data_IF_459735860824
#
_entry.id   IF_459735860824
#
_cell.length_a   1.000
_cell.length_b   1.000
_cell.length_c   1.000
_cell.angle_alpha   90.00
_cell.angle_beta   90.00
_cell.angle_gamma   90.00
#
_symmetry.space_group_name_H-M   'P 1'
#
loop_
_entity.id
_entity.type
_entity.pdbx_description
1 polymer ?
#
# COMPACT_ATOMS: atom_id res chain seq x y z
N UNK A 1 -69.83 51.74 12.27
CA UNK A 1 -69.10 51.05 11.69
C UNK A 1 -67.71 50.37 10.91
N UNK A 2 -66.75 50.57 12.08
CA UNK A 2 -64.86 50.64 11.33
C UNK A 2 -64.37 49.20 11.65
N UNK A 3 -63.96 48.53 10.61
CA UNK A 3 -62.94 47.47 10.77
C UNK A 3 -61.89 48.19 11.30
N UNK A 4 -60.80 47.53 12.28
CA UNK A 4 -59.60 47.64 12.14
C UNK A 4 -58.58 46.14 12.30
N UNK A 5 -57.99 45.82 11.19
CA UNK A 5 -57.15 44.43 11.36
C UNK A 5 -56.06 44.19 11.96
N UNK A 6 -56.31 43.49 12.31
CA UNK A 6 -54.71 42.64 13.15
C UNK A 6 -53.50 42.31 11.98
N UNK A 7 -52.39 42.81 11.96
CA UNK A 7 -51.57 42.67 11.18
C UNK A 7 -50.04 41.55 11.93
N UNK A 8 -50.27 40.82 10.55
CA UNK A 8 -49.49 39.47 10.88
C UNK A 8 -48.22 39.85 11.00
N UNK A 9 -47.28 39.67 11.89
CA UNK A 9 -46.12 39.76 11.98
C UNK A 9 -45.63 38.11 11.29
N UNK A 10 -44.99 38.31 10.72
CA UNK A 10 -44.93 37.15 9.77
C UNK A 10 -43.19 36.95 9.89
N UNK A 11 -42.93 35.69 10.23
CA UNK A 11 -41.34 35.02 10.74
C UNK A 11 -40.01 35.22 9.64
N UNK A 12 -39.53 36.47 9.74
CA UNK A 12 -37.98 36.73 8.93
C UNK A 12 -37.28 36.09 9.50
N UNK A 13 -36.83 35.68 10.42
CA UNK A 13 -35.54 35.02 11.31
C UNK A 13 -34.84 33.89 11.06
N UNK A 14 -36.24 32.75 10.55
CA UNK A 14 -35.63 31.39 10.01
C UNK A 14 -34.91 31.78 8.60
N UNK A 15 -34.97 32.12 8.13
CA UNK A 15 -34.36 32.24 6.75
C UNK A 15 -33.33 32.84 6.30
N UNK A 16 -32.88 33.77 7.08
CA UNK A 16 -31.43 34.44 7.80
C UNK A 16 -30.67 33.31 7.94
N UNK A 17 -30.78 33.10 8.94
CA UNK A 17 -30.24 31.64 9.21
C UNK A 17 -29.47 30.26 8.46
N UNK A 18 -30.70 30.39 7.44
CA UNK A 18 -30.15 29.07 6.53
C UNK A 18 -29.35 29.57 5.73
N UNK A 19 -29.61 31.11 5.14
CA UNK A 19 -28.70 31.50 4.04
C UNK A 19 -27.16 31.87 4.43
N UNK A 20 -27.12 32.10 6.42
CA UNK A 20 -25.55 32.26 6.63
C UNK A 20 -24.76 30.97 7.40
N UNK A 21 -25.82 30.29 7.46
CA UNK A 21 -24.91 28.23 7.35
C UNK A 21 -24.77 27.73 5.66
N UNK A 22 -25.24 28.64 4.86
CA UNK A 22 -25.45 27.88 3.35
C UNK A 22 -23.73 28.69 2.92
N UNK A 23 -23.95 29.65 3.29
CA UNK A 23 -22.77 30.65 2.68
C UNK A 23 -21.36 30.42 3.85
N UNK A 24 -21.63 29.92 4.79
CA UNK A 24 -20.08 29.33 5.59
C UNK A 24 -19.89 27.84 5.42
N UNK A 25 -20.76 27.00 4.96
CA UNK A 25 -20.95 25.77 4.40
C UNK A 25 -19.97 25.81 2.93
N UNK A 26 -20.48 27.05 1.98
CA UNK A 26 -19.73 26.85 1.03
C UNK A 26 -18.21 27.60 1.06
N UNK A 27 -18.32 28.59 2.25
CA UNK A 27 -16.45 29.31 2.07
C UNK A 27 -15.97 27.80 2.84
N UNK A 28 -16.08 27.03 3.58
CA UNK A 28 -15.46 25.51 3.76
C UNK A 28 -14.83 24.76 2.43
N UNK A 29 -15.94 25.03 1.28
CA UNK A 29 -15.90 24.01 0.31
C UNK A 29 -15.11 24.71 -0.18
N UNK A 30 -15.14 26.19 -1.14
CA UNK A 30 -13.99 26.80 -1.98
C UNK A 30 -12.93 27.08 -0.49
N UNK A 31 -12.75 27.45 0.26
CA UNK A 31 -11.68 28.20 1.01
C UNK A 31 -10.90 26.62 1.85
N UNK A 32 -10.80 25.44 1.12
CA UNK A 32 -9.89 24.65 1.88
C UNK A 32 -8.64 25.61 1.86
N UNK A 33 -8.34 25.22 3.02
CA UNK A 33 -6.49 25.77 3.39
C UNK A 33 -5.63 24.66 2.46
N UNK A 34 -4.82 25.49 1.72
CA UNK A 34 -3.52 24.94 1.33
C UNK A 34 -2.99 24.97 2.00
N UNK A 35 -2.49 23.47 2.31
CA UNK A 35 -1.61 23.04 3.07
C UNK A 35 -0.59 22.84 2.55
N UNK A 36 0.58 24.13 2.64
CA UNK A 36 1.97 25.02 1.99
C UNK A 36 2.62 23.14 1.95
N UNK A 37 2.97 22.48 0.93
CA UNK A 37 3.67 21.77 1.19
C UNK A 37 4.65 22.71 1.83
N UNK A 38 5.60 22.38 2.76
CA UNK A 38 6.61 23.07 3.28
C UNK A 38 8.01 22.66 1.71
N UNK A 39 8.42 24.20 0.83
CA UNK A 39 9.42 24.01 -0.07
C UNK A 39 10.57 23.92 1.12
N UNK A 40 11.51 22.26 1.22
CA UNK A 40 12.60 22.89 1.85
C UNK A 40 13.24 23.86 0.93
N UNK A 41 14.02 24.66 1.57
CA UNK A 41 14.60 25.39 1.33
C UNK A 41 16.19 24.94 1.27
N UNK A 42 16.88 24.95 -0.23
CA UNK A 42 18.12 24.52 -0.44
C UNK A 42 18.87 25.39 0.69
N UNK A 43 19.56 24.64 1.23
CA UNK A 43 20.63 25.10 2.35
C UNK A 43 21.75 25.08 1.73
N UNK A 44 22.27 25.03 0.23
CA UNK A 44 23.54 24.86 -0.51
C UNK A 44 24.21 23.78 -0.01
N UNK A 45 23.98 22.89 1.14
CA UNK A 45 24.87 21.43 1.29
C UNK A 45 24.49 20.29 0.19
N UNK A 46 25.36 19.35 -0.28
CA UNK A 46 24.85 18.49 -0.96
C UNK A 46 24.15 17.45 -0.35
N UNK A 47 22.70 17.14 -0.66
CA UNK A 47 21.46 16.26 -0.03
C UNK A 47 22.18 15.08 -0.26
N UNK A 48 22.28 14.53 1.01
CA UNK A 48 22.37 12.40 1.30
C UNK A 48 21.74 12.11 1.22
N UNK A 49 21.48 11.25 -0.47
CA UNK A 49 20.77 10.84 -0.27
C UNK A 49 21.29 9.32 0.42
N UNK A 50 20.16 8.90 1.36
CA UNK A 50 20.02 7.07 1.89
C UNK A 50 19.36 6.14 1.17
N UNK A 51 19.40 5.23 1.17
CA UNK A 51 18.61 3.64 0.71
C UNK A 51 17.97 3.82 2.12
N UNK A 52 17.27 3.17 1.73
CA UNK A 52 15.51 2.61 2.56
C UNK A 52 17.06 1.24 3.46
N UNK A 53 16.74 1.72 5.12
CA UNK A 53 17.48 0.21 5.66
C UNK A 53 16.11 -0.73 6.47
N UNK A 54 16.12 -1.86 6.11
CA UNK A 54 15.34 -2.58 6.62
C UNK A 54 15.59 -3.18 7.65
N UNK A 55 14.99 -3.04 8.69
CA UNK A 55 15.58 -3.70 9.53
C UNK A 55 14.60 -4.76 10.13
N UNK A 56 14.69 -6.15 9.16
CA UNK A 56 13.89 -6.86 9.28
C UNK A 56 13.94 -7.98 10.62
N UNK A 57 14.98 -7.91 11.31
CA UNK A 57 14.91 -8.19 12.84
C UNK A 57 14.05 -7.94 13.44
N UNK A 58 13.43 -6.84 13.33
CA UNK A 58 12.68 -6.39 14.47
C UNK A 58 11.20 -6.46 14.04
N UNK A 59 10.88 -7.10 13.05
CA UNK A 59 9.36 -7.26 12.38
C UNK A 59 8.64 -8.26 13.11
N UNK A 60 7.50 -8.09 13.60
CA UNK A 60 6.66 -9.05 13.72
C UNK A 60 6.53 -9.99 12.98
N UNK A 61 6.89 -11.16 12.74
CA UNK A 61 6.78 -12.93 11.80
C UNK A 61 5.55 -13.13 12.51
N UNK A 62 4.69 -13.57 11.34
CA UNK A 62 3.40 -14.39 11.31
C UNK A 62 3.83 -16.16 11.64
N UNK A 63 2.81 -16.86 12.32
CA UNK A 63 2.73 -18.15 12.74
C UNK A 63 2.62 -19.00 11.54
N UNK A 64 3.36 -19.85 11.09
CA UNK A 64 3.63 -20.56 9.72
C UNK A 64 2.21 -21.09 10.01
N UNK A 65 1.60 -21.27 8.63
CA UNK A 65 0.60 -21.61 7.99
C UNK A 65 0.33 -23.05 7.98
N UNK A 66 -0.91 -23.74 8.16
CA UNK A 66 -1.04 -25.42 7.98
C UNK A 66 -1.86 -25.74 6.92
N UNK A 67 -3.00 -24.68 6.19
CA UNK A 67 -3.46 -24.99 5.08
C UNK A 67 -2.49 -24.85 3.51
N UNK A 68 -2.75 -25.92 3.18
CA UNK A 68 -2.51 -26.37 1.86
C UNK A 68 -2.73 -25.78 0.59
N UNK A 69 -2.03 -25.74 -0.43
CA UNK A 69 -2.62 -25.31 -1.92
C UNK A 69 -3.31 -24.08 -1.87
N UNK A 70 -4.34 -23.89 -2.49
CA UNK A 70 -5.34 -22.61 -3.12
C UNK A 70 -5.58 -21.79 -1.51
N UNK A 71 -6.17 -22.67 -0.87
CA UNK A 71 -6.44 -22.16 0.61
C UNK A 71 -5.63 -21.10 1.49
N UNK A 72 -4.19 -22.05 1.60
CA UNK A 72 -3.11 -21.18 1.75
C UNK A 72 -2.66 -19.70 1.42
N UNK A 73 -2.84 -19.90 -0.03
CA UNK A 73 -2.62 -18.20 -0.50
C UNK A 73 -3.48 -17.38 -0.61
N UNK A 74 -5.01 -17.98 -0.75
CA UNK A 74 -6.10 -17.32 -0.39
C UNK A 74 -5.98 -16.41 1.29
N UNK A 75 -5.69 -17.25 2.36
CA UNK A 75 -5.12 -16.49 3.86
C UNK A 75 -3.55 -16.23 3.92
N UNK A 76 -3.08 -16.04 2.61
CA UNK A 76 -1.95 -15.35 2.95
C UNK A 76 -1.87 -14.55 2.44
N UNK A 77 -3.17 -13.62 1.15
CA UNK A 77 -3.33 -13.10 0.57
C UNK A 77 -3.59 -11.50 1.45
N UNK A 78 -4.23 -12.24 2.64
CA UNK A 78 -4.92 -11.41 3.82
C UNK A 78 -3.83 -10.27 4.66
N UNK A 79 -2.51 -10.70 4.48
CA UNK A 79 -1.44 -10.00 5.32
C UNK A 79 -0.75 -9.45 4.34
N UNK A 80 -1.15 -8.81 3.12
CA UNK A 80 -0.99 -7.54 2.07
C UNK A 80 -2.12 -6.52 2.96
N UNK A 81 -3.50 -7.32 2.32
CA UNK A 81 -4.08 -6.17 2.63
C UNK A 81 -6.21 -6.74 2.62
N UNK A 82 -6.66 -5.87 2.86
CA UNK A 82 -8.43 -7.02 3.15
C UNK A 82 -9.02 -6.33 1.62
N UNK A 83 -8.17 -5.49 0.76
CA UNK A 83 -9.35 -5.36 -0.26
C UNK A 83 -8.36 -5.31 -0.99
N UNK A 84 -8.74 -4.80 -2.89
CA UNK A 84 -8.17 -5.04 -3.82
C UNK A 84 -8.60 -4.28 -4.92
N UNK A 85 -8.23 -3.89 -5.93
CA UNK A 85 -8.29 -3.61 -7.14
C UNK A 85 -8.14 -4.82 -8.33
N UNK A 86 -9.10 -5.53 -8.79
CA UNK A 86 -9.00 -6.45 -9.82
C UNK A 86 -8.58 -6.26 -10.92
N UNK A 87 -7.44 -6.86 -11.93
CA UNK A 87 -7.53 -6.70 -13.25
C UNK A 87 -7.09 -7.24 -13.59
N UNK A 88 -7.10 -7.98 -14.96
CA UNK A 88 -6.38 -8.86 -15.76
C UNK A 88 -4.68 -8.61 -16.38
N UNK A 89 -4.02 -9.32 -15.55
CA UNK A 89 -2.65 -9.33 -15.75
C UNK A 89 -2.09 -10.57 -16.97
N UNK A 90 -0.10 -10.68 -16.93
CA UNK A 90 -0.46 -12.04 -17.31
C UNK A 90 0.87 -12.41 -16.63
N UNK A 91 0.72 -13.57 -15.64
CA UNK A 91 1.80 -14.32 -14.89
C UNK A 91 3.17 -14.13 -15.72
N UNK A 92 4.13 -14.49 -14.79
CA UNK A 92 5.52 -14.92 -15.09
C UNK A 92 6.26 -15.62 -15.93
N UNK A 93 5.17 -16.79 -16.50
CA UNK A 93 5.43 -17.59 -17.34
C UNK A 93 4.27 -16.91 -18.67
N UNK A 94 3.81 -15.82 -18.60
CA UNK A 94 2.90 -15.10 -20.07
C UNK A 94 1.80 -15.62 -20.12
N UNK A 95 0.81 -16.69 -18.90
CA UNK A 95 -0.46 -17.08 -19.22
C UNK A 95 -0.93 -16.25 -18.26
N UNK A 96 -2.36 -15.86 -18.23
CA UNK A 96 -3.35 -14.84 -18.20
C UNK A 96 -3.79 -15.33 -16.62
N UNK A 97 -3.47 -14.18 -15.83
CA UNK A 97 -3.86 -14.24 -14.17
C UNK A 97 -4.46 -13.16 -13.75
N UNK A 98 -5.27 -13.01 -12.34
CA UNK A 98 -5.53 -12.02 -12.00
C UNK A 98 -4.28 -11.23 -11.45
N UNK A 99 -4.69 -10.24 -11.41
CA UNK A 99 -3.98 -8.96 -10.65
C UNK A 99 -4.63 -8.83 -9.86
N UNK A 100 -4.50 -8.36 -8.42
CA UNK A 100 -4.94 -8.23 -7.11
C UNK A 100 -4.16 -6.74 -6.67
N UNK A 101 -4.36 -5.66 -7.21
CA UNK A 101 -3.66 -4.35 -6.70
C UNK A 101 -4.00 -3.80 -5.58
N UNK A 102 -3.47 -3.67 -4.49
CA UNK A 102 -3.39 -2.74 -3.08
C UNK A 102 -3.20 -1.56 -2.94
N UNK A 103 -2.98 -0.73 -4.01
CA UNK A 103 -2.97 0.53 -4.16
C UNK A 103 -3.02 1.29 -5.24
N UNK A 104 -3.51 2.63 -4.63
CA UNK A 104 -4.13 3.69 -5.52
C UNK A 104 -2.74 4.09 -6.63
N UNK A 105 -3.23 4.60 -8.02
CA UNK A 105 -2.24 4.89 -9.17
C UNK A 105 -1.24 5.93 -8.49
N UNK A 106 -1.33 6.91 -7.23
CA UNK A 106 -0.32 7.64 -6.99
C UNK A 106 0.57 7.40 -5.86
N UNK A 107 0.49 6.47 -5.42
CA UNK A 107 0.74 5.38 -4.29
C UNK A 107 2.24 4.64 -4.94
N UNK A 108 3.01 3.98 -4.22
CA UNK A 108 4.36 3.03 -4.62
C UNK A 108 3.66 1.86 -5.02
N UNK A 109 3.55 0.93 -5.63
CA UNK A 109 2.96 0.11 -5.80
C UNK A 109 3.41 -1.13 -5.44
N UNK A 110 2.06 -2.12 -4.55
CA UNK A 110 2.32 -3.13 -3.99
C UNK A 110 0.87 -3.97 -4.58
N UNK A 111 1.18 -4.94 -5.43
CA UNK A 111 0.16 -5.83 -6.15
C UNK A 111 0.47 -7.23 -6.01
N UNK A 112 -0.61 -8.38 -6.24
CA UNK A 112 -0.26 -9.71 -6.39
C UNK A 112 -0.80 -9.92 -7.61
N UNK A 113 0.25 -10.83 -8.49
CA UNK A 113 -0.63 -11.62 -9.78
C UNK A 113 -0.72 -12.99 -9.18
N UNK A 114 -2.09 -13.33 -9.66
CA UNK A 114 -2.60 -15.16 -9.42
C UNK A 114 -2.63 -15.80 -10.54
N UNK A 115 -2.18 -16.88 -11.14
CA UNK A 115 -2.84 -17.92 -11.83
C UNK A 115 -2.91 -19.13 -11.02
N UNK A 116 -3.37 -20.54 -11.58
CA UNK A 116 -3.85 -21.82 -10.85
C UNK A 116 -2.17 -22.14 -10.19
N UNK A 117 -1.22 -21.86 -11.09
CA UNK A 117 0.01 -22.24 -10.67
C UNK A 117 0.81 -21.39 -9.94
N UNK A 118 0.80 -20.21 -10.25
CA UNK A 118 1.94 -18.92 -9.53
C UNK A 118 1.13 -17.98 -8.76
N UNK A 119 1.51 -17.65 -7.69
CA UNK A 119 1.74 -16.43 -6.50
C UNK A 119 2.50 -15.36 -6.98
N UNK A 120 2.45 -14.09 -7.29
CA UNK A 120 3.72 -13.42 -7.74
C UNK A 120 2.99 -12.03 -6.27
N UNK A 121 3.82 -11.84 -5.81
CA UNK A 121 3.79 -10.80 -4.91
C UNK A 121 5.26 -9.37 -5.56
N UNK A 122 4.68 -8.53 -6.13
CA UNK A 122 5.38 -7.68 -6.66
C UNK A 122 5.49 -6.31 -5.86
N UNK A 123 6.27 -4.91 -5.01
CA UNK A 123 6.34 -3.81 -4.52
C UNK A 123 7.47 -3.18 -4.99
N UNK A 124 7.68 -1.78 -4.97
CA UNK A 124 7.77 -0.85 -5.41
C UNK A 124 8.94 -1.02 -4.19
N UNK A 125 10.56 -0.77 -4.75
CA UNK A 125 11.84 -1.05 -4.11
C UNK A 125 12.04 0.55 -3.96
N UNK A 126 12.36 1.37 -3.02
CA UNK A 126 12.62 2.62 -2.91
C UNK A 126 13.82 3.25 -3.64
N UNK A 127 14.14 3.86 -3.97
CA UNK A 127 15.15 4.71 -4.58
C UNK A 127 15.49 5.30 -3.49
N UNK A 128 16.95 6.00 -3.23
CA UNK A 128 17.94 6.59 -2.36
C UNK A 128 16.94 8.77 -2.54
N UNK A 129 16.86 8.69 -3.43
CA UNK A 129 16.16 9.71 -3.95
C UNK A 129 14.95 10.07 -3.70
N UNK A 130 13.69 8.92 -3.75
CA UNK A 130 12.72 9.26 -3.44
C UNK A 130 12.25 10.10 -2.03
N UNK A 131 11.35 11.04 -1.83
CA UNK A 131 10.51 10.99 -0.54
C UNK A 131 10.63 10.29 0.25
N UNK A 132 10.40 10.76 1.63
CA UNK A 132 10.18 9.95 2.77
C UNK A 132 9.22 9.69 2.77
N UNK A 133 7.90 10.02 2.15
CA UNK A 133 6.20 9.41 2.06
C UNK A 133 6.50 7.56 1.39
N UNK A 134 7.58 8.12 0.33
CA UNK A 134 7.71 7.11 -1.06
C UNK A 134 8.77 6.00 -0.13
N UNK A 135 9.54 6.51 0.58
CA UNK A 135 10.22 5.37 1.52
C UNK A 135 9.76 4.68 2.45
N UNK A 136 8.87 4.91 2.92
CA UNK A 136 8.25 4.95 3.89
C UNK A 136 7.07 4.00 3.30
N UNK A 137 6.42 3.85 2.70
CA UNK A 137 5.23 3.23 1.81
C UNK A 137 5.97 1.95 1.50
N UNK A 138 7.21 2.34 0.49
CA UNK A 138 8.08 1.00 0.52
C UNK A 138 8.20 0.33 1.45
N UNK A 139 8.96 0.73 2.74
CA UNK A 139 8.80 0.11 3.65
C UNK A 139 7.78 -0.96 4.37
N UNK A 140 6.43 -0.20 4.73
CA UNK A 140 5.79 -1.06 4.75
C UNK A 140 4.93 -2.14 3.93
N UNK A 141 5.39 -1.92 2.63
CA UNK A 141 5.01 -3.00 1.78
C UNK A 141 6.28 -3.97 1.62
N UNK A 142 7.51 -3.83 2.04
CA UNK A 142 8.27 -4.74 2.77
C UNK A 142 7.64 -5.39 4.14
N UNK A 143 7.82 -4.85 5.08
CA UNK A 143 6.91 -5.70 6.14
C UNK A 143 5.62 -6.87 5.75
N UNK A 144 4.99 -6.37 5.26
CA UNK A 144 3.53 -7.04 4.60
C UNK A 144 4.22 -8.31 3.58
N UNK A 145 5.18 -8.00 2.65
CA UNK A 145 5.86 -9.56 2.08
C UNK A 145 6.61 -10.14 3.02
N UNK A 146 7.36 -9.60 4.68
CA UNK A 146 7.90 -10.10 5.00
C UNK A 146 6.15 -11.07 6.26
N UNK A 147 5.67 -10.61 6.69
CA UNK A 147 4.21 -11.26 7.18
C UNK A 147 3.94 -12.45 6.72
N UNK A 148 3.89 -12.10 4.76
CA UNK A 148 3.48 -12.97 4.10
C UNK A 148 4.50 -14.42 4.33
N UNK A 149 5.55 -13.76 4.25
CA UNK A 149 6.67 -15.08 3.56
C UNK A 149 6.99 -15.87 5.02
N UNK A 150 6.87 -15.33 6.34
CA UNK A 150 7.14 -15.76 7.53
C UNK A 150 5.69 -16.43 7.70
N UNK A 151 4.58 -16.40 7.45
CA UNK A 151 3.39 -17.05 7.37
C UNK A 151 3.24 -18.29 6.54
N UNK A 152 3.99 -18.50 5.24
CA UNK A 152 3.92 -19.17 4.93
C UNK A 152 5.25 -20.51 5.02
N UNK A 153 6.55 -19.59 5.16
CA UNK A 153 7.73 -20.66 5.16
C UNK A 153 8.67 -20.13 6.53
N UNK A 154 7.75 -20.06 7.78
CA UNK A 154 8.68 -19.29 8.42
C UNK A 154 9.45 -18.81 8.97
N UNK A 155 10.80 -19.61 9.09
CA UNK A 155 12.11 -18.72 9.50
C UNK A 155 12.92 -18.88 8.35
N UNK A 156 12.76 -19.74 7.48
CA UNK A 156 13.06 -19.90 5.73
C UNK A 156 12.56 -18.98 5.11
N UNK A 157 11.23 -18.42 5.52
CA UNK A 157 10.79 -17.34 4.50
C UNK A 157 11.43 -15.73 5.36
N UNK A 158 11.64 -15.94 6.38
CA UNK A 158 11.87 -15.16 6.74
C UNK A 158 13.66 -14.50 6.23
N UNK A 159 14.90 -15.56 6.30
CA UNK A 159 15.75 -15.88 5.60
C UNK A 159 15.57 -14.98 3.87
N UNK A 160 14.49 -15.81 3.34
CA UNK A 160 14.53 -15.45 2.05
C UNK A 160 14.21 -13.77 2.33
N UNK A 161 13.55 -13.26 2.56
CA UNK A 161 13.02 -11.70 3.33
C UNK A 161 14.48 -10.96 3.11
N UNK A 162 14.65 -10.96 4.11
CA UNK A 162 16.36 -10.51 4.56
C UNK A 162 16.87 -10.34 3.86
N UNK A 163 17.57 -11.93 2.76
CA UNK A 163 18.55 -11.60 1.12
C UNK A 163 17.56 -11.03 0.69
N UNK A 164 16.47 -11.06 0.08
CA UNK A 164 15.72 -9.99 -0.87
C UNK A 164 16.16 -8.60 -0.53
N UNK A 165 15.91 -8.00 0.65
CA UNK A 165 15.85 -6.25 0.57
C UNK A 165 17.61 -6.29 0.74
N UNK A 166 18.13 -7.18 1.55
CA UNK A 166 19.96 -6.67 1.74
C UNK A 166 20.75 -7.36 0.01
N UNK A 167 19.83 -7.26 -0.62
CA UNK A 167 20.05 -7.78 -2.25
C UNK A 167 21.36 -8.24 -2.25
N UNK A 168 20.91 -9.64 -0.71
CA UNK A 168 22.14 -10.78 -1.38
C UNK A 168 21.34 -11.99 -2.19
N UNK A 169 22.21 -12.65 -2.80
CA UNK A 169 21.64 -13.67 -3.28
C UNK A 169 20.78 -14.45 -2.35
N UNK A 170 19.64 -15.16 -2.73
CA UNK A 170 18.91 -15.92 -2.05
C UNK A 170 19.70 -16.95 -2.23
N UNK A 171 19.54 -18.01 -0.90
CA UNK A 171 20.04 -19.46 -1.32
C UNK A 171 19.30 -20.42 -1.82
N UNK A 172 19.72 -21.05 -3.26
CA UNK A 172 19.31 -21.67 -4.25
C UNK A 172 18.66 -23.16 -3.09
N UNK A 173 18.70 -23.75 -2.46
CA UNK A 173 18.38 -24.47 -1.20
C UNK A 173 16.86 -24.39 -0.80
N UNK A 174 16.63 -22.80 -0.21
CA UNK A 174 15.56 -22.38 -0.18
C UNK A 174 14.09 -21.73 -0.88
N UNK A 175 14.92 -21.55 -2.30
CA UNK A 175 14.45 -21.54 -3.48
C UNK A 175 13.58 -23.17 -3.90
N UNK A 176 14.45 -23.79 -4.15
CA UNK A 176 14.00 -25.33 -4.38
C UNK A 176 12.93 -25.72 -3.20
N UNK A 177 13.34 -26.00 -2.53
CA UNK A 177 12.74 -26.49 -1.26
C UNK A 177 10.93 -25.59 -1.25
N UNK A 178 11.21 -25.18 -1.11
CA UNK A 178 9.90 -24.12 -1.41
C UNK A 178 9.34 -23.55 -2.47
N UNK A 179 9.87 -23.94 -3.73
CA UNK A 179 9.13 -23.45 -4.91
C UNK A 179 9.32 -22.33 -5.50
N UNK A 180 9.98 -21.50 -4.60
CA UNK A 180 10.44 -20.22 -5.10
C UNK A 180 10.92 -19.75 -6.52
N UNK A 181 10.18 -19.30 -7.31
CA UNK A 181 11.12 -19.12 -8.65
C UNK A 181 11.78 -18.05 -8.99
N UNK A 182 11.27 -16.88 -8.05
CA UNK A 182 11.55 -15.64 -7.93
C UNK A 182 11.59 -14.93 -6.87
N UNK A 183 12.94 -14.51 -6.24
CA UNK A 183 13.08 -13.93 -5.03
C UNK A 183 14.60 -12.34 -4.92
N UNK A 184 14.02 -11.17 -5.52
CA UNK A 184 14.93 -10.36 -5.59
C UNK A 184 14.38 -9.31 -5.52
N UNK A 185 15.10 -8.17 -5.07
CA UNK A 185 14.87 -6.49 -5.09
C UNK A 185 16.24 -5.59 -6.24
N UNK A 186 15.11 -5.30 -6.77
CA UNK A 186 16.32 -4.68 -8.10
C UNK A 186 14.92 -3.94 -8.91
N UNK A 187 16.12 -2.81 -9.43
CA UNK A 187 15.61 -1.81 -10.73
C UNK A 187 14.43 -1.15 -10.00
N UNK A 188 13.95 -1.05 -8.83
CA UNK A 188 12.69 -0.13 -8.00
C UNK A 188 11.92 -0.90 -7.77
N UNK A 189 11.99 -2.36 -7.99
CA UNK A 189 11.02 -3.43 -7.91
C UNK A 189 11.46 -4.22 -6.89
N UNK A 190 10.51 -5.40 -5.76
CA UNK A 190 10.96 -6.44 -5.31
C UNK A 190 9.73 -7.23 -5.64
N UNK A 191 10.66 -8.45 -5.76
CA UNK A 191 9.68 -9.50 -6.10
C UNK A 191 9.76 -11.15 -5.49
N UNK A 192 8.79 -11.52 -5.30
CA UNK A 192 8.69 -13.07 -4.66
C UNK A 192 7.37 -13.39 -5.44
N UNK A 193 7.93 -14.45 -6.39
CA UNK A 193 7.39 -15.52 -7.11
C UNK A 193 7.10 -17.02 -6.84
N UNK A 194 6.26 -17.40 -6.07
CA UNK A 194 6.25 -18.76 -5.84
C UNK A 194 5.03 -19.91 -6.68
N UNK A 195 5.42 -21.18 -6.15
CA UNK A 195 4.30 -22.06 -6.64
C UNK A 195 3.18 -22.19 -5.58
N UNK A 196 1.99 -22.47 -6.52
CA UNK A 196 1.23 -22.64 -5.43
C UNK A 196 1.23 -24.34 -4.29
#
# INVERSE_FOLDING_TARGET
MTNTTPTKKFLKAPIIWVFIIACALALVLFFRPTTHKDVIQDDGEPQVYKKVVYDVANWQARPIMTEMGQDRFERAKTFIAQTATKSDALDFHGVMADKYSHTSAHEPPLYVIESDELFELTWYYAHPKDSDAIKQASYAHAQKAYALATALYGNDGKAVLEQMLTEQMVGAELLQKHGILKAECANYTCQLIMKK
#
